data_IF_724725329415
#
_entry.id   IF_724725329415
#
_cell.length_a   1.000
_cell.length_b   1.000
_cell.length_c   1.000
_cell.angle_alpha   90.00
_cell.angle_beta   90.00
_cell.angle_gamma   90.00
#
_symmetry.space_group_name_H-M   'P 1'
#
loop_
_entity.id
_entity.type
_entity.pdbx_description
1 polymer ?
#
# COMPACT_ATOMS: atom_id res chain seq x y z
N UNK A 1 -0.66 -4.70 20.04
CA UNK A 1 -0.96 -4.45 18.53
C UNK A 1 -1.39 -5.55 18.07
N UNK A 2 -2.43 -6.80 18.05
CA UNK A 2 -2.29 -8.02 18.00
C UNK A 2 -3.39 -8.59 16.68
N UNK A 3 -3.73 -9.71 16.31
CA UNK A 3 -4.42 -10.53 15.30
C UNK A 3 -5.88 -9.92 15.76
N UNK A 4 -6.50 -9.46 16.82
CA UNK A 4 -7.81 -8.96 16.89
C UNK A 4 -8.05 -8.01 16.45
N UNK A 5 -6.55 -6.67 16.33
CA UNK A 5 -6.69 -5.64 15.32
C UNK A 5 -6.27 -5.64 13.70
N UNK A 6 -5.56 -6.73 13.37
CA UNK A 6 -5.20 -6.57 11.81
C UNK A 6 -5.65 -8.31 11.72
N UNK A 7 -6.89 -8.29 10.89
CA UNK A 7 -7.45 -9.69 10.81
C UNK A 7 -6.44 -10.02 9.95
N UNK A 8 -6.91 -11.45 9.70
CA UNK A 8 -6.02 -11.82 8.31
C UNK A 8 -6.66 -11.54 7.37
N UNK A 9 -7.63 -10.74 6.84
CA UNK A 9 -8.48 -10.25 6.15
C UNK A 9 -7.28 -8.91 5.70
N UNK A 10 -6.77 -8.13 6.41
CA UNK A 10 -6.30 -6.75 6.41
C UNK A 10 -5.15 -7.02 5.16
N UNK A 11 -4.06 -8.01 5.21
CA UNK A 11 -3.73 -8.62 4.04
C UNK A 11 -4.18 -8.29 2.50
N UNK A 12 -5.25 -8.90 2.85
CA UNK A 12 -6.30 -9.28 1.56
C UNK A 12 -7.02 -7.45 1.06
N UNK A 13 -6.84 -6.95 2.15
CA UNK A 13 -7.45 -5.82 1.76
C UNK A 13 -6.02 -4.63 1.15
N UNK A 14 -4.95 -5.01 2.04
CA UNK A 14 -4.27 -3.63 1.45
C UNK A 14 -2.99 -4.42 0.48
N UNK A 15 -3.26 -5.29 0.14
CA UNK A 15 -2.53 -6.17 -0.80
C UNK A 15 -0.84 -6.68 -0.51
N UNK A 16 -0.45 -6.01 0.67
CA UNK A 16 0.75 -6.53 1.14
C UNK A 16 1.10 -6.75 2.37
N UNK A 17 1.78 -7.51 2.71
CA UNK A 17 2.19 -8.26 4.09
C UNK A 17 3.11 -7.04 5.06
N UNK A 18 4.32 -6.65 4.56
CA UNK A 18 4.82 -5.35 5.37
C UNK A 18 3.96 -4.09 5.92
N UNK A 19 2.70 -3.57 5.34
CA UNK A 19 2.44 -2.64 6.33
C UNK A 19 1.86 -2.77 7.49
N UNK A 20 1.30 -4.21 7.54
CA UNK A 20 0.93 -5.01 8.98
C UNK A 20 2.77 -4.57 9.99
N UNK A 21 3.54 -4.93 9.36
CA UNK A 21 5.10 -4.84 9.88
C UNK A 21 5.39 -3.55 10.29
N UNK A 22 5.29 -2.43 9.16
CA UNK A 22 5.51 -1.37 9.43
C UNK A 22 4.78 -0.28 10.70
N UNK A 23 3.55 -0.69 10.75
CA UNK A 23 2.68 -0.33 11.91
C UNK A 23 3.40 -1.00 13.08
N UNK A 24 3.36 -2.23 13.39
CA UNK A 24 4.01 -3.09 14.58
C UNK A 24 5.21 -2.52 14.42
N UNK A 25 5.95 -2.11 13.88
CA UNK A 25 7.49 -1.38 14.16
C UNK A 25 7.41 0.18 14.92
N UNK A 26 6.02 0.49 14.66
CA UNK A 26 6.04 2.38 14.90
C UNK A 26 6.44 2.75 13.78
N UNK A 27 6.32 2.69 13.02
CA UNK A 27 6.41 3.65 11.76
C UNK A 27 5.58 4.77 11.52
N UNK A 28 6.03 5.77 11.16
CA UNK A 28 4.62 6.81 11.01
C UNK A 28 4.14 6.22 9.69
N UNK A 29 2.83 6.83 9.29
CA UNK A 29 1.64 7.06 8.29
C UNK A 29 2.75 7.36 6.88
N UNK A 30 3.90 8.56 7.10
CA UNK A 30 4.63 8.82 6.11
C UNK A 30 5.91 8.03 5.37
N UNK A 31 6.19 7.28 6.43
CA UNK A 31 7.26 6.70 5.92
C UNK A 31 6.62 5.37 5.40
N UNK A 32 5.28 4.58 5.75
CA UNK A 32 4.67 3.23 5.46
C UNK A 32 4.11 4.02 3.94
N UNK A 33 3.66 5.56 3.76
CA UNK A 33 3.06 5.52 2.21
C UNK A 33 4.35 6.15 1.11
N UNK A 34 5.58 6.57 1.67
CA UNK A 34 6.84 6.69 0.63
C UNK A 34 6.83 5.00 0.04
N UNK A 35 7.12 4.25 1.15
CA UNK A 35 7.60 2.59 0.93
C UNK A 35 7.05 2.39 -0.70
N UNK A 36 5.06 3.05 -0.81
CA UNK A 36 4.67 2.04 -2.10
C UNK A 36 4.32 3.36 -3.24
N UNK A 37 5.38 4.19 -2.81
CA UNK A 37 5.25 5.82 -3.61
C UNK A 37 5.75 5.40 -5.25
N UNK A 38 6.83 4.85 -5.28
CA UNK A 38 7.52 4.01 -6.16
C UNK A 38 6.78 3.17 -7.57
N UNK A 39 5.38 2.46 -6.41
CA UNK A 39 4.57 1.41 -7.66
C UNK A 39 3.72 2.54 -8.18
N UNK A 40 3.17 3.40 -7.32
CA UNK A 40 2.21 4.37 -7.48
C UNK A 40 2.74 5.00 -8.73
N UNK A 41 4.03 5.29 -9.09
CA UNK A 41 4.54 5.87 -9.90
C UNK A 41 4.74 5.14 -11.23
N UNK A 42 5.20 3.92 -10.89
CA UNK A 42 5.12 2.77 -11.83
C UNK A 42 3.64 2.36 -12.83
N UNK A 43 2.96 2.28 -11.38
CA UNK A 43 1.64 2.63 -12.59
C UNK A 43 0.95 3.20 -12.93
N UNK A 44 0.73 4.67 -12.20
CA UNK A 44 0.75 5.44 -13.26
C UNK A 44 1.13 5.53 -14.44
N UNK A 45 2.52 5.05 -14.95
CA UNK A 45 2.76 5.05 -16.36
C UNK A 45 2.57 3.88 -17.15
N UNK A 46 2.45 2.69 -16.60
CA UNK A 46 1.49 1.60 -16.53
C UNK A 46 0.37 1.96 -17.58
N UNK A 47 -0.49 2.30 -16.46
CA UNK A 47 -1.93 2.53 -16.93
C UNK A 47 -2.35 3.95 -18.12
N UNK A 48 -1.45 4.60 -18.79
CA UNK A 48 -1.05 5.42 -19.76
C UNK A 48 -2.24 5.19 -20.82
N UNK A 49 -1.74 4.27 -21.60
CA UNK A 49 -1.86 3.17 -23.13
C UNK A 49 -3.24 2.86 -22.72
N UNK A 50 -4.82 2.85 -21.45
CA UNK A 50 -5.52 2.33 -21.00
C UNK A 50 -6.46 3.37 -20.84
N UNK A 51 -5.60 4.86 -20.56
CA UNK A 51 -6.63 5.82 -20.13
C UNK A 51 -7.39 6.02 -21.31
N UNK A 52 -8.93 5.96 -20.96
CA UNK A 52 -10.08 6.51 -21.70
C UNK A 52 -10.13 7.87 -22.17
N UNK A 53 -10.01 9.04 -20.85
CA UNK A 53 -10.24 10.31 -20.67
C UNK A 53 -8.36 10.27 -20.23
N UNK A 54 -8.59 12.22 -20.21
CA UNK A 54 -7.67 12.73 -19.54
C UNK A 54 -7.51 12.05 -18.41
N UNK A 55 -5.82 12.34 -17.99
CA UNK A 55 -5.40 12.17 -16.53
C UNK A 55 -5.33 13.46 -15.93
#
# INVERSE_FOLDING_TARGET
MGDKFFTGFFEKLVGVDYIRQDIIAGKSAQEIKEKWYCDVVKFKQQRRPYLLYGE
#
